data_IF_034346372054
#
_entry.id   IF_034346372054
#
_cell.length_a   1.000
_cell.length_b   1.000
_cell.length_c   1.000
_cell.angle_alpha   90.00
_cell.angle_beta   90.00
_cell.angle_gamma   90.00
#
_symmetry.space_group_name_H-M   'P 1'
#
loop_
_entity.id
_entity.type
_entity.pdbx_description
1 polymer ?
#
# COMPACT_ATOMS: atom_id res chain seq x y z
N UNK A 1 16.97 18.13 -10.84
CA UNK A 1 17.11 17.39 -11.66
C UNK A 1 16.99 15.91 -11.53
N UNK A 2 16.41 14.90 -11.82
CA UNK A 2 16.46 13.76 -11.94
C UNK A 2 17.34 12.75 -12.60
N UNK A 3 18.05 11.86 -12.19
CA UNK A 3 18.68 11.45 -13.44
C UNK A 3 19.23 10.13 -12.93
N UNK A 4 19.21 9.26 -13.91
CA UNK A 4 19.74 7.39 -13.31
C UNK A 4 20.58 7.64 -12.54
N UNK A 5 21.91 8.16 -12.89
CA UNK A 5 23.03 8.23 -11.74
C UNK A 5 22.54 8.91 -10.32
N UNK A 6 21.69 9.53 -9.96
CA UNK A 6 20.80 9.60 -8.68
C UNK A 6 20.10 8.27 -8.12
N UNK A 7 19.93 7.43 -8.89
CA UNK A 7 19.38 6.28 -8.74
C UNK A 7 20.53 5.25 -8.09
N UNK A 8 21.30 5.01 -8.91
CA UNK A 8 22.37 3.76 -8.41
C UNK A 8 22.80 4.60 -7.16
N UNK A 9 23.16 6.09 -7.31
CA UNK A 9 23.63 6.54 -5.79
C UNK A 9 22.67 6.11 -4.56
N UNK A 10 21.70 6.43 -5.06
CA UNK A 10 20.28 5.72 -3.87
C UNK A 10 20.88 4.33 -3.50
N UNK A 11 21.25 3.61 -4.72
CA UNK A 11 21.34 2.14 -4.51
C UNK A 11 22.54 1.76 -3.29
N UNK A 12 23.46 2.62 -3.50
CA UNK A 12 24.98 2.50 -3.01
C UNK A 12 24.93 2.58 -1.44
N UNK A 13 24.15 3.90 -0.85
CA UNK A 13 23.64 4.47 0.23
C UNK A 13 22.77 3.43 0.97
N UNK A 14 22.18 3.19 0.23
CA UNK A 14 20.88 2.33 0.89
C UNK A 14 21.53 0.22 0.93
N UNK A 15 22.18 0.21 0.54
CA UNK A 15 22.46 -1.24 0.23
C UNK A 15 22.63 -2.09 1.77
N UNK A 16 23.31 -1.19 2.85
CA UNK A 16 23.65 -1.38 4.53
C UNK A 16 22.53 -1.56 5.11
N UNK A 17 21.39 -0.58 5.12
CA UNK A 17 19.88 -0.32 5.43
C UNK A 17 18.77 -1.12 5.42
N UNK A 18 19.09 -1.61 3.87
CA UNK A 18 17.44 -2.84 3.24
C UNK A 18 18.03 -4.02 3.46
N UNK A 19 16.82 -4.74 4.12
CA UNK A 19 16.81 -6.16 3.55
C UNK A 19 16.55 -6.50 2.06
N UNK A 20 17.41 -7.25 1.94
CA UNK A 20 16.98 -8.06 0.38
C UNK A 20 15.84 -9.00 -0.21
N UNK A 21 14.83 -8.39 -1.00
CA UNK A 21 13.58 -8.52 -1.07
C UNK A 21 13.54 -9.27 -2.70
N UNK A 22 14.28 -10.60 -2.82
CA UNK A 22 14.23 -11.41 -3.88
C UNK A 22 12.77 -11.59 -4.62
N UNK A 23 13.02 -12.07 -6.05
CA UNK A 23 11.96 -12.02 -6.75
C UNK A 23 11.02 -13.10 -6.14
N UNK A 24 9.66 -13.69 -6.10
CA UNK A 24 9.20 -14.12 -6.00
C UNK A 24 8.23 -14.76 -7.01
N UNK A 25 8.37 -16.10 -8.00
CA UNK A 25 7.31 -16.91 -9.04
C UNK A 25 6.29 -17.21 -8.64
N UNK A 26 5.63 -16.98 -9.10
CA UNK A 26 3.78 -17.49 -8.80
C UNK A 26 3.26 -17.77 -10.19
N UNK A 27 3.14 -19.56 -10.01
CA UNK A 27 2.05 -19.51 -11.03
C UNK A 27 0.04 -19.29 -10.59
N UNK A 28 0.04 -18.91 -9.43
CA UNK A 28 -1.32 -18.85 -8.69
C UNK A 28 -2.03 -17.84 -8.67
N UNK A 29 -1.24 -16.84 -9.30
CA UNK A 29 -2.04 -15.29 -9.06
C UNK A 29 -2.73 -14.83 -10.54
N UNK A 30 -2.20 -14.86 -11.71
CA UNK A 30 -2.69 -15.71 -12.97
C UNK A 30 -2.20 -16.79 -13.46
N UNK A 31 -2.74 -17.23 -14.96
CA UNK A 31 -2.55 -18.83 -15.58
C UNK A 31 -1.75 -18.05 -17.17
N UNK A 32 -2.00 -17.23 -17.11
CA UNK A 32 -1.76 -16.52 -18.55
C UNK A 32 -0.47 -16.03 -18.89
N UNK A 33 0.03 -15.96 -17.41
CA UNK A 33 1.07 -14.91 -17.87
C UNK A 33 2.02 -15.44 -16.62
N UNK A 34 3.65 -15.23 -16.64
CA UNK A 34 4.50 -15.34 -15.79
C UNK A 34 4.20 -14.41 -14.87
N UNK A 35 4.10 -14.89 -13.43
CA UNK A 35 4.18 -13.44 -12.04
C UNK A 35 5.19 -13.75 -11.20
N UNK A 36 5.92 -12.50 -11.08
CA UNK A 36 7.09 -12.37 -10.11
C UNK A 36 6.21 -11.69 -9.35
N UNK A 37 6.69 -11.78 -7.80
CA UNK A 37 6.11 -10.64 -6.65
C UNK A 37 7.43 -9.91 -6.44
N UNK A 38 7.52 -9.20 -6.23
CA UNK A 38 8.62 -7.92 -5.61
C UNK A 38 8.00 -7.80 -4.36
N UNK A 39 8.44 -8.30 -2.97
CA UNK A 39 7.92 -8.65 -1.62
C UNK A 39 8.47 -7.77 -0.85
N UNK A 40 8.10 -6.37 -1.14
CA UNK A 40 8.67 -4.96 0.41
C UNK A 40 7.59 -5.01 1.20
N UNK A 41 7.03 -5.53 1.15
CA UNK A 41 6.15 -6.24 2.85
C UNK A 41 7.05 -6.23 3.74
N UNK A 42 8.04 -7.06 3.26
CA UNK A 42 9.31 -7.94 3.68
C UNK A 42 10.75 -7.15 4.19
N UNK A 43 10.23 -5.90 3.56
CA UNK A 43 11.58 -4.84 4.05
C UNK A 43 11.46 -4.10 5.37
N UNK A 44 12.55 -3.78 6.03
CA UNK A 44 12.40 -3.31 7.25
C UNK A 44 11.33 -2.15 7.14
N UNK A 45 10.53 -1.84 8.43
CA UNK A 45 9.30 -1.65 8.58
C UNK A 45 8.50 -1.92 7.63
N UNK A 46 8.65 -3.06 7.07
CA UNK A 46 7.16 -3.57 7.13
C UNK A 46 6.49 -3.46 5.55
N UNK A 47 7.55 -2.00 4.66
CA UNK A 47 6.75 -1.24 3.55
C UNK A 47 8.41 -1.05 2.83
N UNK A 48 8.14 -0.67 1.63
CA UNK A 48 9.41 0.04 1.09
C UNK A 48 9.33 1.12 0.97
N UNK A 49 8.63 2.00 2.12
CA UNK A 49 9.11 3.15 2.08
C UNK A 49 9.98 4.03 2.69
N UNK A 50 11.28 3.25 3.72
CA UNK A 50 12.62 3.13 3.79
C UNK A 50 13.46 3.81 2.90
N UNK A 51 13.66 3.18 1.95
CA UNK A 51 14.05 3.46 0.36
C UNK A 51 14.33 4.81 0.78
N UNK A 52 13.11 5.52 0.46
CA UNK A 52 13.25 6.97 -0.18
C UNK A 52 13.31 7.97 0.94
N UNK A 53 12.66 7.33 2.17
CA UNK A 53 12.67 8.57 3.50
C UNK A 53 14.49 8.45 4.12
N UNK A 54 14.97 7.37 3.52
CA UNK A 54 16.57 7.07 4.29
C UNK A 54 17.14 7.89 3.61
N UNK A 55 17.12 7.67 1.88
CA UNK A 55 18.14 8.11 0.73
C UNK A 55 17.94 9.94 0.76
N UNK A 56 16.36 10.08 0.74
CA UNK A 56 16.32 11.65 1.10
C UNK A 56 17.25 12.20 2.49
N UNK A 57 17.18 11.40 3.74
CA UNK A 57 17.30 12.02 4.92
C UNK A 57 18.94 11.97 4.87
N UNK A 58 19.80 10.91 4.25
CA UNK A 58 21.57 10.94 3.72
C UNK A 58 21.79 12.04 3.08
N UNK A 59 20.90 12.70 2.33
CA UNK A 59 21.67 13.48 1.42
C UNK A 59 20.94 15.03 1.77
N UNK A 60 21.10 15.03 2.97
CA UNK A 60 21.09 16.66 3.82
C UNK A 60 22.08 16.86 4.45
N UNK A 61 22.38 18.39 4.26
CA UNK A 61 23.64 19.55 4.58
C UNK A 61 23.88 18.86 6.24
N UNK A 62 24.87 18.55 6.59
CA UNK A 62 25.28 18.83 8.08
C UNK A 62 24.16 19.51 9.27
N UNK A 63 23.99 20.79 8.48
CA UNK A 63 22.98 21.76 9.25
C UNK A 63 21.55 21.48 9.18
N UNK A 64 21.47 20.80 8.01
CA UNK A 64 19.95 20.59 7.62
C UNK A 64 19.68 19.20 8.83
N UNK A 65 20.56 18.19 9.06
CA UNK A 65 21.19 16.95 9.93
C UNK A 65 20.85 17.66 11.42
N UNK A 66 21.57 18.33 11.76
CA UNK A 66 21.62 19.02 12.87
C UNK A 66 20.34 19.60 13.38
N UNK A 67 19.54 20.47 12.91
CA UNK A 67 17.93 20.47 13.07
C UNK A 67 17.27 19.76 13.37
N UNK A 68 17.55 18.47 12.62
CA UNK A 68 16.66 17.45 12.43
C UNK A 68 15.62 17.43 11.06
N UNK A 69 14.77 16.41 11.14
CA UNK A 69 13.48 16.28 10.64
C UNK A 69 11.88 15.91 11.02
N UNK A 70 11.37 16.47 9.94
CA UNK A 70 9.68 16.31 10.59
C UNK A 70 9.16 15.44 9.42
N UNK A 71 7.88 14.76 9.69
CA UNK A 71 6.99 14.28 8.44
C UNK A 71 5.58 14.42 9.16
N UNK A 72 4.80 14.05 8.13
CA UNK A 72 3.64 13.91 8.81
C UNK A 72 2.91 12.78 8.00
N UNK A 73 2.95 11.81 8.90
CA UNK A 73 1.97 10.02 8.58
C UNK A 73 1.96 9.51 9.61
N UNK A 74 1.21 8.99 9.43
CA UNK A 74 0.43 7.69 10.43
C UNK A 74 0.48 5.87 10.16
N UNK A 75 1.34 6.60 8.92
CA UNK A 75 1.55 4.99 8.52
C UNK A 75 3.07 4.22 8.03
N UNK A 76 2.97 3.96 6.92
CA UNK A 76 4.54 3.40 6.61
C UNK A 76 5.64 4.57 6.14
N UNK A 77 5.19 5.63 5.81
CA UNK A 77 6.07 6.75 5.64
C UNK A 77 6.48 7.51 6.97
N UNK A 78 5.94 7.54 8.35
CA UNK A 78 6.45 7.67 9.32
C UNK A 78 7.44 6.79 9.85
N UNK A 79 7.57 5.81 9.92
CA UNK A 79 8.17 4.34 10.37
C UNK A 79 9.60 4.69 9.11
N UNK A 80 9.22 4.79 7.99
CA UNK A 80 10.32 5.07 7.08
C UNK A 80 11.58 6.10 8.17
N UNK A 81 10.77 7.10 7.75
CA UNK A 81 11.31 8.67 8.40
C UNK A 81 11.89 8.30 9.70
N UNK A 82 11.21 7.80 10.77
CA UNK A 82 11.67 7.37 11.93
C UNK A 82 12.97 6.67 12.03
N UNK A 83 12.88 5.52 11.41
CA UNK A 83 13.70 4.37 11.61
C UNK A 83 15.19 5.44 10.51
N UNK A 84 15.19 6.02 9.24
CA UNK A 84 15.91 6.71 8.55
C UNK A 84 17.11 7.80 9.25
N UNK A 85 16.10 8.42 9.84
CA UNK A 85 16.79 9.25 10.70
C UNK A 85 17.46 8.98 12.17
N UNK A 86 16.70 7.96 12.61
CA UNK A 86 17.27 7.21 13.83
C UNK A 86 18.89 6.13 13.89
N UNK A 87 19.24 5.65 12.09
CA UNK A 87 20.12 5.11 11.76
C UNK A 87 21.47 6.02 11.82
N UNK A 88 20.72 7.10 11.53
CA UNK A 88 22.27 8.19 11.59
C UNK A 88 21.74 9.24 12.52
N UNK A 89 21.23 8.68 13.82
CA UNK A 89 21.51 9.63 15.01
C UNK A 89 20.78 10.98 14.84
N UNK A 90 20.07 10.81 13.96
CA UNK A 90 19.22 12.49 13.22
C UNK A 90 17.66 12.33 14.01
N UNK A 91 17.31 13.80 15.21
CA UNK A 91 16.59 13.61 15.65
C UNK A 91 14.87 14.12 14.76
N UNK A 92 13.85 13.00 14.61
CA UNK A 92 12.79 12.72 13.79
C UNK A 92 11.54 13.07 14.65
N UNK A 93 10.87 14.38 14.16
CA UNK A 93 9.44 14.57 14.64
C UNK A 93 8.13 13.90 13.41
N UNK A 94 7.01 12.84 13.93
CA UNK A 94 6.13 12.81 13.39
C UNK A 94 4.99 12.99 13.80
N UNK A 95 4.28 14.12 12.95
CA UNK A 95 2.98 14.67 13.17
C UNK A 95 2.01 14.33 12.40
N UNK A 96 0.50 13.46 13.17
CA UNK A 96 -0.18 12.57 13.22
C UNK A 96 -1.65 12.74 13.99
N UNK A 97 -2.60 13.07 12.90
CA UNK A 97 -3.86 12.90 13.57
C UNK A 97 -3.84 12.23 15.59
N UNK A 98 -4.66 12.56 16.34
CA UNK A 98 -4.75 12.19 17.46
C UNK A 98 -6.03 10.42 17.42
N UNK A 99 -6.46 10.36 16.37
CA UNK A 99 -7.24 9.64 16.21
C UNK A 99 -6.58 8.46 15.21
N UNK A 100 -5.81 8.36 15.44
CA UNK A 100 -4.24 7.38 14.54
C UNK A 100 -4.11 6.19 15.69
N UNK A 101 -4.35 4.94 14.37
CA UNK A 101 -4.48 3.63 15.54
C UNK A 101 -2.96 4.09 16.60
N UNK A 102 -3.15 3.45 17.80
CA UNK A 102 -2.38 3.33 18.83
C UNK A 102 -0.93 2.59 18.37
N UNK A 103 -1.59 1.55 17.82
CA UNK A 103 -0.32 0.34 17.36
C UNK A 103 0.52 1.27 16.29
N UNK A 104 0.03 1.72 15.00
CA UNK A 104 1.20 2.27 14.26
C UNK A 104 1.74 3.66 14.98
N UNK A 105 1.01 3.98 16.07
CA UNK A 105 2.24 4.93 16.65
C UNK A 105 2.80 4.72 17.32
N UNK A 106 2.95 3.98 18.03
CA UNK A 106 3.60 2.68 18.71
C UNK A 106 4.72 2.55 18.25
N UNK A 107 4.26 1.88 17.34
CA UNK A 107 5.34 1.05 16.14
C UNK A 107 6.31 2.68 15.51
N UNK A 108 6.15 3.09 15.25
CA UNK A 108 6.74 4.91 14.76
C UNK A 108 7.43 5.40 16.09
N UNK A 109 7.01 5.38 17.60
CA UNK A 109 8.53 5.99 18.40
C UNK A 109 9.07 5.10 18.58
N UNK A 110 8.56 3.25 18.85
CA UNK A 110 9.95 2.48 18.95
C UNK A 110 11.24 2.67 17.43
N UNK A 111 10.97 2.77 17.01
CA UNK A 111 12.12 3.64 15.79
C UNK A 111 12.69 4.58 15.94
N UNK A 112 12.18 5.07 17.30
CA UNK A 112 12.74 6.63 18.02
C UNK A 112 12.36 7.64 17.85
N UNK A 113 11.51 7.89 16.73
CA UNK A 113 10.98 9.20 16.49
C UNK A 113 9.95 9.76 18.05
N UNK A 114 9.99 11.13 17.50
CA UNK A 114 9.46 11.92 18.80
C UNK A 114 7.57 11.87 17.92
N UNK A 115 6.64 11.85 18.68
CA UNK A 115 5.56 12.02 18.30
C UNK A 115 4.56 13.11 18.82
N UNK A 116 4.33 14.02 17.69
CA UNK A 116 3.39 15.00 18.06
C UNK A 116 1.61 14.64 17.57
N UNK A 117 1.06 14.29 18.30
CA UNK A 117 -0.59 14.34 17.99
C UNK A 117 -1.59 15.36 17.81
N UNK A 118 -2.09 15.53 16.70
CA UNK A 118 -2.37 16.75 16.53
C UNK A 118 -4.20 16.97 16.24
N UNK A 119 -4.97 17.36 17.45
CA UNK A 119 -6.63 17.10 16.87
C UNK A 119 -6.72 17.38 15.55
N UNK A 120 -8.11 17.01 15.11
CA UNK A 120 -8.33 16.77 14.14
C UNK A 120 -7.91 15.78 13.10
N UNK A 121 -7.96 15.96 11.15
CA UNK A 121 -7.51 15.29 10.39
C UNK A 121 -6.66 15.43 9.82
N UNK A 122 -6.21 14.51 8.93
CA UNK A 122 -4.97 14.64 7.94
C UNK A 122 -3.95 15.91 7.46
N UNK A 123 -5.02 16.70 7.40
CA UNK A 123 -4.59 18.07 6.84
C UNK A 123 -4.14 18.90 7.86
N UNK A 124 -5.00 18.96 9.33
CA UNK A 124 -4.21 19.93 10.10
C UNK A 124 -3.33 19.21 11.08
N UNK A 125 -2.55 17.51 10.49
CA UNK A 125 -1.35 17.23 11.10
C UNK A 125 -0.26 17.77 10.34
N UNK A 126 -0.43 17.59 9.08
CA UNK A 126 -0.15 18.44 7.78
C UNK A 126 0.49 19.41 7.92
N UNK A 127 -0.55 20.33 7.95
CA UNK A 127 0.06 22.12 8.37
C UNK A 127 0.65 22.07 9.56
N UNK A 128 0.55 21.33 10.48
CA UNK A 128 1.43 21.22 12.06
C UNK A 128 2.79 20.82 11.55
N UNK A 129 3.19 19.56 10.49
CA UNK A 129 4.39 19.60 10.55
C UNK A 129 5.08 20.47 9.75
N UNK A 130 4.20 21.21 8.64
CA UNK A 130 4.68 22.75 8.18
C UNK A 130 5.30 23.50 9.03
N UNK A 131 4.46 24.06 9.90
CA UNK A 131 4.36 25.10 10.59
C UNK A 131 5.77 24.67 11.98
N UNK A 132 6.04 23.33 12.37
CA UNK A 132 7.29 22.75 12.90
C UNK A 132 8.76 22.63 12.10
N UNK A 133 8.06 22.90 10.84
CA UNK A 133 9.68 22.83 9.67
C UNK A 133 9.91 24.61 9.59
N UNK A 134 8.77 25.62 9.81
CA UNK A 134 9.10 26.59 9.64
C UNK A 134 9.57 27.56 11.04
N UNK A 135 8.96 26.71 12.14
CA UNK A 135 9.64 27.60 13.54
C UNK A 135 10.91 27.02 14.17
N UNK A 136 11.03 25.57 13.62
CA UNK A 136 12.39 25.11 14.45
C UNK A 136 13.20 24.81 13.52
N UNK A 137 12.97 25.15 11.83
CA UNK A 137 14.02 24.85 10.94
C UNK A 137 13.92 23.45 10.69
N UNK A 138 13.57 22.71 10.76
CA UNK A 138 13.18 20.59 10.63
C UNK A 138 13.28 20.91 9.38
N UNK A 139 13.69 19.94 8.47
CA UNK A 139 13.94 19.42 7.26
C UNK A 139 12.47 18.58 7.07
N UNK A 140 11.62 18.92 6.32
CA UNK A 140 9.87 18.03 6.22
C UNK A 140 10.31 17.38 5.28
N UNK A 141 10.62 16.16 5.32
CA UNK A 141 10.21 14.79 4.73
C UNK A 141 8.94 14.38 3.74
N UNK A 142 8.79 14.61 2.78
CA UNK A 142 8.01 14.51 1.73
C UNK A 142 7.53 13.32 1.16
N UNK A 143 6.22 12.35 1.72
CA UNK A 143 6.03 11.11 1.29
C UNK A 143 6.08 10.74 -0.01
N UNK A 144 6.18 11.12 -0.84
CA UNK A 144 6.44 11.21 -2.90
C UNK A 144 6.91 12.34 -3.41
N UNK A 145 6.91 13.51 -3.01
CA UNK A 145 6.76 14.47 -4.28
C UNK A 145 8.00 15.13 -3.76
N UNK A 146 9.27 14.13 -3.85
CA UNK A 146 10.69 14.71 -3.79
C UNK A 146 11.60 14.09 -4.89
N UNK A 147 12.34 14.59 -5.35
CA UNK A 147 13.40 13.76 -5.96
C UNK A 147 14.22 12.38 -5.42
N UNK A 148 14.76 13.15 -4.39
CA UNK A 148 15.58 12.22 -3.56
C UNK A 148 14.82 11.18 -2.75
N UNK A 149 13.71 10.95 -2.53
CA UNK A 149 12.08 10.40 -2.16
C UNK A 149 11.82 9.77 -3.58
N UNK A 150 12.14 9.98 -4.71
CA UNK A 150 11.85 8.83 -5.95
C UNK A 150 12.54 8.41 -5.92
N UNK A 151 13.79 8.91 -6.43
CA UNK A 151 15.00 8.28 -7.06
C UNK A 151 15.87 6.62 -5.84
N UNK A 152 15.10 6.98 -4.24
CA UNK A 152 15.35 6.45 -3.23
C UNK A 152 14.20 4.64 -3.56
N UNK A 153 12.99 5.11 -4.15
CA UNK A 153 11.93 4.10 -4.20
C UNK A 153 12.40 3.41 -5.68
N UNK A 154 13.11 4.23 -6.56
CA UNK A 154 13.19 3.50 -8.16
C UNK A 154 14.39 2.67 -8.08
N UNK A 155 15.26 2.36 -6.85
CA UNK A 155 16.13 1.62 -6.64
C UNK A 155 15.72 -0.28 -6.47
N UNK A 156 13.91 -0.07 -6.30
CA UNK A 156 13.25 -1.39 -6.66
C UNK A 156 13.20 -1.92 -7.92
N UNK A 157 13.49 -1.27 -8.91
CA UNK A 157 13.77 -0.77 -10.53
C UNK A 157 14.84 -1.70 -10.74
N UNK A 158 15.95 -1.35 -10.21
CA UNK A 158 17.16 -1.52 -10.54
C UNK A 158 17.11 -2.97 -9.90
N UNK A 159 16.79 -3.38 -9.36
CA UNK A 159 16.51 -4.92 -8.04
C UNK A 159 15.97 -5.62 -9.52
N UNK A 160 14.80 -4.92 -9.86
CA UNK A 160 13.83 -6.11 -10.49
C UNK A 160 14.79 -6.52 -11.94
N UNK A 161 15.46 -5.23 -12.42
CA UNK A 161 16.51 -5.71 -13.48
C UNK A 161 17.44 -6.42 -13.48
N UNK A 162 18.44 -6.16 -12.17
CA UNK A 162 18.79 -7.21 -11.93
C UNK A 162 18.89 -8.76 -12.21
N UNK A 163 17.45 -9.18 -10.90
CA UNK A 163 17.15 -10.43 -11.06
C UNK A 163 16.24 -11.11 -12.68
N UNK A 164 15.38 -9.84 -12.65
CA UNK A 164 14.90 -10.41 -14.17
C UNK A 164 15.04 -9.51 -15.12
N UNK A 165 15.97 -9.63 -16.31
CA UNK A 165 16.45 -8.94 -17.18
C UNK A 165 15.41 -8.66 -18.20
N UNK A 166 14.82 -10.03 -18.48
CA UNK A 166 14.03 -9.83 -19.40
C UNK A 166 12.27 -9.75 -19.03
N UNK A 167 12.20 -8.88 -18.21
CA UNK A 167 10.83 -8.43 -17.53
C UNK A 167 10.10 -7.72 -18.61
N UNK A 168 8.46 -8.01 -18.80
CA UNK A 168 8.49 -7.30 -20.24
C UNK A 168 7.16 -6.11 -19.18
N UNK A 169 6.53 -6.54 -17.96
CA UNK A 169 5.91 -5.59 -17.18
C UNK A 169 6.03 -5.67 -15.86
N UNK A 170 5.87 -4.14 -15.36
CA UNK A 170 5.96 -3.76 -13.85
C UNK A 170 4.59 -3.56 -13.73
N UNK A 171 3.88 -3.95 -12.55
CA UNK A 171 2.98 -3.65 -11.72
C UNK A 171 2.98 -3.09 -10.67
N UNK A 172 2.37 -1.17 -9.97
CA UNK A 172 3.06 -0.60 -8.73
C UNK A 172 1.75 -0.03 -8.31
N UNK A 173 1.89 -0.34 -7.04
CA UNK A 173 0.76 0.56 -6.20
C UNK A 173 0.71 2.25 -6.69
N UNK A 174 0.23 2.99 -6.71
CA UNK A 174 -0.16 4.33 -6.73
C UNK A 174 -1.10 5.14 -5.93
N UNK A 175 -0.28 5.60 -4.54
CA UNK A 175 -0.88 6.93 -4.17
C UNK A 175 -0.61 8.37 -4.77
N UNK A 176 0.24 9.03 -3.94
CA UNK A 176 0.48 10.49 -4.60
C UNK A 176 1.83 10.44 -5.59
N UNK A 177 2.22 9.13 -6.04
CA UNK A 177 2.93 8.75 -7.17
C UNK A 177 4.37 8.61 -6.93
N UNK A 178 4.78 8.63 -5.71
CA UNK A 178 6.61 8.46 -5.59
C UNK A 178 7.00 7.37 -5.96
N UNK A 179 6.02 6.21 -5.47
CA UNK A 179 7.23 4.73 -6.10
C UNK A 179 6.72 4.95 -7.31
N UNK A 180 5.65 4.57 -7.88
CA UNK A 180 5.68 4.63 -9.44
C UNK A 180 6.70 5.75 -10.37
N UNK A 181 6.34 6.84 -10.31
CA UNK A 181 7.49 7.76 -11.01
C UNK A 181 8.73 7.33 -10.79
N UNK A 182 9.49 6.75 -9.43
CA UNK A 182 10.86 6.03 -9.38
C UNK A 182 10.92 4.77 -9.88
N UNK A 183 10.24 3.67 -10.31
CA UNK A 183 9.95 2.17 -10.54
C UNK A 183 10.15 3.09 -12.30
N UNK A 184 9.16 3.41 -12.88
CA UNK A 184 8.79 3.81 -14.05
C UNK A 184 10.03 4.71 -14.91
N UNK A 185 10.58 6.00 -13.82
CA UNK A 185 11.53 6.36 -14.81
C UNK A 185 12.45 5.46 -14.35
N UNK A 186 13.29 4.73 -13.67
CA UNK A 186 14.63 3.80 -14.14
C UNK A 186 14.60 2.80 -14.90
N UNK A 187 13.04 1.75 -14.87
CA UNK A 187 12.86 0.81 -15.69
C UNK A 187 13.00 1.56 -16.87
N UNK A 188 12.22 2.76 -17.52
CA UNK A 188 12.01 3.16 -19.21
C UNK A 188 13.55 4.05 -19.42
N UNK A 189 14.23 4.23 -18.43
CA UNK A 189 15.39 5.21 -18.80
C UNK A 189 16.59 3.67 -18.88
N UNK A 190 16.38 2.30 -18.46
CA UNK A 190 17.25 1.58 -18.60
C UNK A 190 16.52 0.52 -19.96
N UNK A 191 15.58 0.31 -19.99
CA UNK A 191 15.03 -0.43 -21.24
C UNK A 191 13.64 -0.02 -21.13
N UNK A 192 13.54 1.01 -22.66
CA UNK A 192 12.26 1.45 -23.28
C UNK A 192 11.23 0.35 -23.19
N UNK A 193 11.63 -0.58 -23.43
CA UNK A 193 10.30 -2.03 -23.97
C UNK A 193 9.75 -1.98 -22.95
N UNK A 194 9.80 -2.00 -21.45
CA UNK A 194 9.52 -2.25 -20.01
C UNK A 194 7.97 -1.59 -20.40
N UNK A 195 6.94 -2.16 -19.77
CA UNK A 195 5.98 -1.67 -19.94
C UNK A 195 5.41 -1.34 -18.52
N UNK A 196 5.43 -0.17 -18.10
CA UNK A 196 5.14 0.06 -16.11
C UNK A 196 3.33 0.39 -16.23
N UNK A 197 2.68 -0.20 -15.49
CA UNK A 197 1.47 0.32 -15.37
C UNK A 197 1.03 0.35 -14.03
N UNK A 198 0.37 1.51 -13.52
CA UNK A 198 -0.13 1.77 -11.78
C UNK A 198 -1.29 1.45 -11.74
N UNK A 199 -1.21 1.05 -10.56
CA UNK A 199 -3.01 0.86 -9.74
C UNK A 199 -3.41 1.15 -8.86
N UNK A 200 -4.53 1.94 -8.20
CA UNK A 200 -5.25 2.61 -7.31
C UNK A 200 -6.55 1.77 -7.50
N UNK A 201 -6.85 2.11 -5.80
CA UNK A 201 -8.20 1.76 -5.42
C UNK A 201 -9.08 2.36 -6.21
N UNK A 202 -10.27 2.08 -6.48
CA UNK A 202 -11.32 2.87 -7.36
C UNK A 202 -11.73 4.19 -6.78
N UNK A 203 -12.27 4.47 -4.88
CA UNK A 203 -12.72 4.95 -4.33
C UNK A 203 -11.22 6.15 -4.10
N UNK A 204 -10.16 5.78 -4.60
CA UNK A 204 -8.81 6.50 -4.16
C UNK A 204 -8.27 7.13 -5.94
N UNK A 205 -8.81 7.23 -6.65
CA UNK A 205 -8.33 6.84 -8.29
C UNK A 205 -7.53 9.26 -8.25
N UNK A 206 -7.02 8.89 -7.39
CA UNK A 206 -6.20 11.04 -8.06
C UNK A 206 -5.73 10.72 -9.29
N UNK A 207 -4.77 9.61 -9.51
CA UNK A 207 -3.74 9.98 -10.43
C UNK A 207 -4.93 9.28 -11.90
N UNK A 208 -5.51 8.90 -12.27
CA UNK A 208 -6.02 8.08 -13.13
C UNK A 208 -6.87 9.43 -13.53
N UNK A 209 -7.69 9.99 -12.46
CA UNK A 209 -8.22 11.67 -13.09
C UNK A 209 -7.22 12.71 -13.61
N UNK A 210 -6.43 12.50 -12.98
CA UNK A 210 -5.24 13.77 -12.89
C UNK A 210 -5.31 13.13 -14.46
N UNK A 211 -4.26 12.18 -14.85
CA UNK A 211 -4.24 11.60 -16.27
C UNK A 211 -5.20 12.04 -17.48
N UNK A 212 -6.27 11.59 -16.96
CA UNK A 212 -7.18 11.97 -18.16
C UNK A 212 -7.44 13.53 -18.20
N UNK A 213 -7.79 14.72 -16.99
CA UNK A 213 -7.91 15.86 -16.78
C UNK A 213 -6.26 16.10 -17.64
N UNK A 214 -5.09 15.62 -17.84
CA UNK A 214 -3.93 16.46 -18.00
C UNK A 214 -3.02 17.49 -17.34
N UNK A 215 -3.77 17.23 -15.88
CA UNK A 215 -3.76 18.12 -14.89
C UNK A 215 -3.96 17.97 -13.50
N UNK A 216 -2.74 17.88 -12.40
CA UNK A 216 -2.90 17.27 -10.99
C UNK A 216 -5.06 17.40 -10.51
N UNK A 217 -5.48 16.72 -10.04
CA UNK A 217 -7.16 17.17 -9.87
C UNK A 217 -7.32 16.19 -8.48
N UNK A 218 -7.85 17.20 -7.58
CA UNK A 218 -8.20 17.18 -6.04
C UNK A 218 -9.26 16.43 -6.00
N UNK A 219 -9.48 15.12 -5.42
CA UNK A 219 -10.72 14.87 -5.25
C UNK A 219 -11.13 15.50 -3.64
N UNK A 220 -12.51 15.01 -4.13
CA UNK A 220 -13.57 15.64 -2.94
C UNK A 220 -13.56 14.68 -1.63
N UNK A 221 -13.32 13.00 -1.75
CA UNK A 221 -13.42 12.28 -0.87
C UNK A 221 -12.29 11.10 -1.23
N UNK A 222 -11.68 10.57 -0.21
CA UNK A 222 -11.36 9.20 -0.83
C UNK A 222 -11.83 8.32 0.74
N UNK A 223 -12.12 6.83 -0.15
CA UNK A 223 -12.68 5.95 1.30
C UNK A 223 -11.92 4.35 0.57
N UNK A 224 -10.80 4.39 1.05
CA UNK A 224 -10.68 2.82 0.75
C UNK A 224 -9.96 2.05 1.76
N UNK A 225 -9.80 0.96 1.53
CA UNK A 225 -8.97 -0.06 2.80
C UNK A 225 -7.67 -0.06 2.48
N UNK A 226 -7.37 0.53 1.65
CA UNK A 226 -5.99 1.14 1.04
C UNK A 226 -5.71 1.79 1.09
N UNK A 227 -5.69 2.26 2.47
CA UNK A 227 -5.11 3.00 3.38
C UNK A 227 -3.61 4.00 2.60
N UNK A 228 -2.67 3.21 2.89
CA UNK A 228 -1.68 3.52 2.07
C UNK A 228 -1.14 4.69 1.12
N UNK A 229 -2.44 3.95 -0.10
CA UNK A 229 -2.63 4.67 -1.40
C UNK A 229 -3.81 5.76 -1.53
N UNK A 230 -4.29 5.86 -0.19
CA UNK A 230 -5.54 6.65 -0.41
C UNK A 230 -5.03 8.67 -0.06
N UNK A 231 -5.25 8.91 -1.51
CA UNK A 231 -4.32 9.89 -1.93
C UNK A 231 -5.12 10.58 -2.41
N UNK A 232 -5.62 11.54 -1.63
CA UNK A 232 -6.93 12.68 -2.74
C UNK A 232 -6.08 13.68 -3.67
N UNK A 233 -4.64 14.29 -3.95
CA UNK A 233 -4.18 14.73 -5.30
C UNK A 233 -2.83 14.03 -5.36
N UNK A 234 -2.40 13.88 -6.72
CA UNK A 234 -1.01 13.15 -6.74
C UNK A 234 0.22 14.70 -6.41
N UNK A 235 1.41 14.36 -6.45
CA UNK A 235 2.43 15.58 -6.22
C UNK A 235 2.21 16.16 -7.81
N UNK A 236 2.63 17.32 -7.99
CA UNK A 236 2.93 17.81 -9.34
C UNK A 236 4.18 16.93 -10.21
N UNK A 237 5.69 17.23 -9.19
CA UNK A 237 6.71 16.10 -9.82
C UNK A 237 6.12 14.72 -10.49
N UNK A 238 5.22 14.40 -9.26
CA UNK A 238 5.37 13.08 -9.49
C UNK A 238 4.05 12.37 -10.78
N UNK A 239 3.10 13.61 -11.13
CA UNK A 239 2.11 13.75 -11.86
C UNK A 239 2.98 13.60 -13.10
N UNK A 240 4.00 14.54 -13.61
CA UNK A 240 4.57 14.93 -14.47
C UNK A 240 5.65 14.10 -14.79
N UNK A 241 5.85 13.30 -13.86
CA UNK A 241 6.52 11.87 -14.65
C UNK A 241 6.30 10.84 -14.95
N UNK A 242 4.88 10.73 -13.70
CA UNK A 242 3.28 9.57 -14.51
C UNK A 242 3.06 9.60 -16.09
N UNK A 243 2.80 11.51 -16.47
CA UNK A 243 2.01 11.26 -17.67
C UNK A 243 3.45 11.36 -18.68
N UNK A 244 5.13 11.32 -18.23
CA UNK A 244 5.98 10.53 -19.32
C UNK A 244 6.51 9.48 -19.54
N UNK A 245 5.95 8.83 -18.60
CA UNK A 245 7.12 6.99 -18.36
C UNK A 245 6.06 6.14 -17.66
N UNK A 246 4.46 6.50 -17.64
CA UNK A 246 3.70 5.37 -17.52
C UNK A 246 3.21 4.97 -18.34
N UNK A 247 2.78 3.65 -18.98
CA UNK A 247 2.37 3.12 -19.63
C UNK A 247 0.19 3.29 -19.25
N UNK A 248 0.10 3.22 -18.56
CA UNK A 248 -1.24 3.38 -17.62
C UNK A 248 -1.73 3.52 -16.26
N UNK A 249 -2.48 3.90 -15.62
CA UNK A 249 -3.40 3.74 -14.39
C UNK A 249 -4.13 2.96 -14.66
N UNK A 250 -4.43 1.62 -13.69
CA UNK A 250 -5.85 0.84 -13.90
C UNK A 250 -6.29 1.30 -12.02
N UNK A 251 -8.08 0.86 -11.80
CA UNK A 251 -8.35 0.65 -10.69
C UNK A 251 -9.10 -0.96 -10.04
N UNK A 252 -8.78 -1.25 -8.95
CA UNK A 252 -9.42 -2.25 -8.48
C UNK A 252 -10.39 -2.21 -7.33
N UNK A 253 -11.26 -2.63 -6.94
CA UNK A 253 -12.46 -2.61 -6.20
C UNK A 253 -11.72 -2.73 -4.82
N UNK A 254 -12.71 -2.42 -3.84
CA UNK A 254 -12.64 -3.60 -2.57
C UNK A 254 -12.47 -5.06 -2.48
N UNK A 255 -13.27 -5.23 -2.85
CA UNK A 255 -13.46 -7.00 -3.14
C UNK A 255 -12.33 -7.66 -4.17
N UNK A 256 -11.84 -6.65 -5.07
CA UNK A 256 -10.56 -7.56 -5.57
C UNK A 256 -8.78 -7.56 -4.97
N UNK A 257 -8.86 -6.57 -4.15
CA UNK A 257 -8.33 -6.46 -2.87
C UNK A 257 -7.90 -7.03 -1.96
N UNK A 258 -9.14 -8.00 -2.02
CA UNK A 258 -9.80 -8.53 -0.40
C UNK A 258 -9.48 -9.74 -0.96
N UNK A 259 -9.87 -10.17 -2.11
CA UNK A 259 -9.24 -11.35 -2.59
C UNK A 259 -7.53 -11.40 -2.90
N UNK A 260 -7.48 -10.56 -3.23
CA UNK A 260 -5.72 -10.54 -3.32
C UNK A 260 -4.75 -10.91 -2.46
N UNK A 261 -5.41 -9.78 -1.36
CA UNK A 261 -4.96 -10.52 0.09
C UNK A 261 -5.03 -11.70 0.19
N UNK A 262 -6.10 -12.34 0.20
CA UNK A 262 -6.32 -13.70 0.64
C UNK A 262 -5.53 -14.58 -0.10
N UNK A 263 -5.51 -14.61 -1.43
CA UNK A 263 -4.56 -15.27 -2.03
C UNK A 263 -2.89 -15.18 -1.84
N UNK A 264 -2.67 -13.80 -1.79
CA UNK A 264 -1.43 -13.73 -1.01
C UNK A 264 -0.61 -14.79 0.32
N UNK A 265 -1.88 -14.72 1.37
CA UNK A 265 -1.64 -15.14 2.38
C UNK A 265 -2.08 -17.11 2.15
N UNK A 266 -2.78 -17.20 1.11
CA UNK A 266 -2.63 -18.27 1.55
C UNK A 266 -2.00 -19.23 0.63
N UNK A 267 -1.77 -18.70 -0.96
CA UNK A 267 -0.44 -19.10 -2.04
C UNK A 267 0.69 -18.84 -1.45
N UNK A 268 1.28 -18.20 -1.27
CA UNK A 268 2.96 -17.59 -0.56
C UNK A 268 3.37 -17.62 1.33
N UNK A 269 2.11 -17.17 1.79
CA UNK A 269 2.05 -16.90 3.32
C UNK A 269 2.53 -15.63 3.82
N UNK A 270 2.06 -14.55 2.58
CA UNK A 270 2.74 -13.65 2.78
C UNK A 270 1.51 -12.61 2.96
N UNK A 271 1.58 -11.96 4.04
CA UNK A 271 1.03 -10.86 4.55
C UNK A 271 0.99 -9.63 3.38
N UNK A 272 0.08 -9.11 3.33
CA UNK A 272 0.28 -7.76 2.35
C UNK A 272 -1.08 -6.63 3.34
N UNK A 273 -0.78 -5.48 3.12
CA UNK A 273 -1.74 -4.55 3.61
C UNK A 273 -2.64 -3.82 2.29
N UNK A 274 -3.51 -3.68 2.15
CA UNK A 274 -4.31 -3.52 1.04
C UNK A 274 -3.39 -2.54 0.19
N UNK A 275 -2.93 -1.78 0.58
CA UNK A 275 -1.72 -0.88 -0.83
C UNK A 275 -1.03 -2.05 -1.08
N UNK A 276 -0.64 -2.82 -0.77
CA UNK A 276 0.64 -3.38 -0.92
C UNK A 276 -0.18 -4.99 -1.76
N UNK A 277 -1.56 -4.78 -1.75
CA UNK A 277 -2.19 -5.97 -3.13
C UNK A 277 -2.28 -5.47 -4.08
N UNK A 278 -3.12 -4.62 -4.32
CA UNK A 278 -3.92 -3.84 -5.42
C UNK A 278 -2.72 -4.27 -6.88
N UNK A 279 -1.52 -4.12 -7.04
CA UNK A 279 -0.76 -4.52 -7.77
C UNK A 279 -1.04 -5.96 -8.35
N UNK A 280 -1.18 -6.77 -7.48
CA UNK A 280 -1.46 -8.10 -7.66
C UNK A 280 -3.01 -8.91 -7.78
N UNK A 281 -4.07 -7.50 -7.88
CA UNK A 281 -5.31 -7.20 -7.70
C UNK A 281 -5.51 -7.08 -9.17
N UNK A 282 -5.02 -6.48 -9.59
CA UNK A 282 -5.36 -6.14 -11.07
C UNK A 282 -4.55 -6.82 -12.19
N UNK A 283 -3.63 -7.96 -11.92
CA UNK A 283 -3.08 -9.16 -12.66
C UNK A 283 -4.13 -10.54 -12.12
N UNK A 284 -4.92 -10.38 -11.33
CA UNK A 284 -5.87 -11.71 -10.56
C UNK A 284 -6.78 -11.63 -11.41
N UNK A 285 -7.41 -10.16 -11.87
CA UNK A 285 -8.30 -9.66 -12.60
C UNK A 285 -8.51 -8.99 -13.81
N UNK A 286 -7.35 -9.28 -14.42
CA UNK A 286 -7.26 -9.13 -15.77
C UNK A 286 -7.21 -7.60 -16.36
N UNK A 287 -7.30 -6.69 -15.19
CA UNK A 287 -7.19 -5.09 -15.66
C UNK A 287 -6.41 -4.49 -16.28
N UNK A 288 -4.90 -5.47 -16.94
CA UNK A 288 -4.11 -5.05 -17.58
C UNK A 288 -3.71 -6.39 -18.86
N UNK A 289 -3.01 -5.62 -19.88
CA UNK A 289 -2.72 -6.35 -21.09
C UNK A 289 -1.26 -7.47 -20.59
N UNK A 290 -1.55 -8.51 -20.19
CA UNK A 290 -0.36 -9.28 -19.31
C UNK A 290 -0.23 -10.57 -19.82
N UNK A 291 -0.95 -11.23 -20.36
CA UNK A 291 -1.22 -12.68 -21.24
C UNK A 291 0.28 -12.55 -22.27
N UNK A 292 0.73 -13.94 -21.88
CA UNK A 292 2.58 -14.34 -22.65
C UNK A 292 3.62 -13.48 -21.88
N UNK A 293 3.35 -12.57 -20.95
CA UNK A 293 4.48 -12.07 -20.35
C UNK A 293 4.94 -12.17 -19.02
N UNK A 294 6.13 -11.68 -19.05
CA UNK A 294 7.29 -11.53 -17.65
C UNK A 294 6.56 -10.44 -17.01
N UNK A 295 5.63 -10.81 -15.74
CA UNK A 295 5.06 -9.53 -15.26
C UNK A 295 5.83 -9.76 -13.52
N UNK A 296 6.08 -8.32 -13.08
CA UNK A 296 6.70 -8.25 -11.93
C UNK A 296 5.48 -7.33 -11.28
N UNK A 297 4.50 -7.68 -9.87
CA UNK A 297 3.80 -6.82 -9.19
C UNK A 297 4.63 -6.63 -7.89
N UNK A 298 4.59 -5.28 -7.45
CA UNK A 298 5.29 -5.00 -6.60
C UNK A 298 4.22 -5.08 -5.16
N UNK A 299 4.26 -5.44 -4.01
CA UNK A 299 3.79 -6.07 -3.31
C UNK A 299 4.52 -5.24 -1.91
N UNK A 300 3.52 -3.42 -1.85
CA UNK A 300 4.53 -2.58 -1.69
C UNK A 300 4.66 -2.50 0.35
N UNK A 301 4.01 -3.47 0.97
CA UNK A 301 3.57 -2.94 2.43
C UNK A 301 2.64 -4.27 2.69
N UNK A 302 3.01 -4.06 3.95
CA UNK A 302 2.22 -5.33 4.58
C UNK A 302 1.91 -4.80 6.14
N UNK A 303 1.66 -3.56 6.45
CA UNK A 303 1.72 -2.98 7.86
C UNK A 303 0.22 -2.93 8.13
N UNK A 304 -0.63 -4.27 8.11
CA UNK A 304 -1.76 -4.18 8.30
C UNK A 304 -2.31 -4.05 9.56
N UNK A 305 -3.34 -4.23 10.18
CA UNK A 305 -4.07 -4.11 11.36
C UNK A 305 -4.29 -5.27 11.67
N UNK A 306 -4.48 -6.39 12.57
CA UNK A 306 -4.65 -7.44 12.89
C UNK A 306 -6.78 -7.57 12.70
N UNK A 307 -7.24 -6.51 13.47
CA UNK A 307 -8.87 -6.92 13.26
C UNK A 307 -8.82 -6.39 11.58
N UNK A 308 -8.39 -5.37 10.87
CA UNK A 308 -8.60 -5.08 9.51
C UNK A 308 -8.16 -6.14 9.20
N UNK A 309 -7.19 -7.17 9.13
CA UNK A 309 -6.81 -8.29 8.44
C UNK A 309 -7.57 -9.44 8.74
N UNK A 310 -8.80 -9.37 9.71
CA UNK A 310 -10.12 -10.51 9.54
C UNK A 310 -11.44 -10.51 9.38
N UNK A 311 -11.37 -8.39 9.15
CA UNK A 311 -12.60 -8.48 8.00
C UNK A 311 -11.51 -8.67 6.53
N UNK A 312 -10.84 -8.51 6.25
CA UNK A 312 -10.19 -8.35 5.08
C UNK A 312 -10.69 -10.17 4.46
N UNK A 313 -9.99 -10.75 5.23
CA UNK A 313 -10.11 -12.48 5.22
C UNK A 313 -11.50 -12.60 4.80
N UNK A 314 -12.31 -12.17 5.77
CA UNK A 314 -13.81 -12.38 5.82
C UNK A 314 -14.41 -11.91 4.27
N UNK A 315 -14.07 -10.91 4.10
CA UNK A 315 -14.53 -10.49 2.73
C UNK A 315 -13.42 -10.98 1.35
N UNK A 316 -12.40 -11.49 1.20
CA UNK A 316 -12.13 -12.26 0.13
C UNK A 316 -12.68 -13.57 0.24
N UNK A 317 -13.00 -14.34 1.54
CA UNK A 317 -13.89 -15.08 1.21
C UNK A 317 -15.18 -15.35 0.63
N UNK A 318 -16.01 -14.26 1.07
CA UNK A 318 -17.06 -14.10 0.06
C UNK A 318 -17.00 -13.66 -1.09
N UNK A 319 -15.91 -12.86 -1.37
CA UNK A 319 -15.55 -12.50 -3.15
C UNK A 319 -14.70 -13.84 -3.95
N UNK A 320 -14.54 -14.94 -3.36
CA UNK A 320 -14.31 -16.01 -3.86
C UNK A 320 -15.41 -16.92 -3.81
N UNK A 321 -16.35 -16.43 -3.27
CA UNK A 321 -17.56 -17.71 -3.15
C UNK A 321 -17.19 -18.88 -2.41
N UNK A 322 -16.59 -18.54 -1.25
CA UNK A 322 -16.48 -19.85 -0.18
C UNK A 322 -16.80 -19.40 1.05
N UNK A 323 -17.62 -17.95 1.28
CA UNK A 323 -18.91 -18.17 2.83
C UNK A 323 -19.72 -17.14 1.81
N UNK A 324 -20.73 -17.57 2.66
CA UNK A 324 -22.22 -17.00 2.32
C UNK A 324 -22.92 -16.45 3.85
N UNK A 325 -23.27 -15.63 4.01
CA UNK A 325 -24.81 -15.43 4.74
C UNK A 325 -25.76 -15.58 4.46
N UNK A 326 -27.04 -16.26 4.91
CA UNK A 326 -28.15 -16.97 4.19
C UNK A 326 -28.55 -15.85 5.09
N UNK A 327 -30.13 -15.36 5.48
CA UNK A 327 -31.09 -15.27 6.41
C UNK A 327 -32.67 -16.07 5.49
N UNK A 328 -33.02 -16.43 6.82
CA UNK A 328 -33.80 -17.60 6.47
C UNK A 328 -34.76 -17.26 7.68
N UNK A 329 -36.12 -17.11 6.76
CA UNK A 329 -37.71 -16.84 7.77
C UNK A 329 -38.05 -18.37 7.98
N UNK A 330 -38.37 -18.92 9.22
CA UNK A 330 -39.06 -20.49 8.94
C UNK A 330 -40.18 -20.17 10.21
N UNK A 331 -40.80 -20.96 9.92
CA UNK A 331 -42.51 -20.56 10.94
C UNK A 331 -41.67 -21.35 12.27
N UNK A 332 -42.33 -20.73 12.80
CA UNK A 332 -41.64 -21.49 14.73
C UNK A 332 -42.20 -22.50 14.96
N UNK A 333 -41.85 -23.73 14.84
CA UNK A 333 -41.84 -25.05 14.98
C UNK A 333 -41.05 -25.93 15.30
N UNK A 334 -41.15 -26.91 15.96
CA UNK A 334 -40.12 -27.66 16.39
C UNK A 334 -39.85 -28.24 15.40
N UNK A 335 -38.22 -28.89 15.52
CA UNK A 335 -37.38 -29.43 14.32
C UNK A 335 -37.57 -28.79 13.14
N UNK A 336 -38.06 -27.67 13.19
CA UNK A 336 -37.74 -26.55 11.68
C UNK A 336 -35.89 -25.95 11.60
N UNK A 337 -35.36 -25.89 12.34
CA UNK A 337 -33.87 -25.32 12.31
C UNK A 337 -33.19 -26.94 12.05
N UNK A 338 -33.63 -28.09 13.18
CA UNK A 338 -32.97 -29.21 12.70
C UNK A 338 -32.74 -29.69 10.91
N UNK A 339 -33.88 -29.33 10.25
CA UNK A 339 -34.67 -29.79 8.75
C UNK A 339 -33.34 -28.65 8.09
N UNK A 340 -33.75 -27.33 8.11
CA UNK A 340 -32.41 -26.48 7.91
C UNK A 340 -30.89 -26.46 8.16
N UNK A 341 -30.48 -27.39 8.87
CA UNK A 341 -28.98 -27.43 8.87
C UNK A 341 -29.10 -28.55 8.51
N UNK A 342 -29.68 -29.47 8.35
CA UNK A 342 -29.69 -31.32 7.62
C UNK A 342 -29.57 -30.63 5.61
N UNK A 343 -30.40 -29.71 5.53
CA UNK A 343 -30.30 -29.50 3.80
C UNK A 343 -28.87 -29.09 3.85
N UNK A 344 -28.56 -27.97 4.54
CA UNK A 344 -27.06 -27.65 4.20
C UNK A 344 -25.95 -28.22 4.35
N UNK A 345 -25.93 -29.57 5.22
CA UNK A 345 -25.25 -30.21 5.21
C UNK A 345 -25.06 -31.43 3.98
N UNK A 346 -26.28 -31.51 3.67
CA UNK A 346 -26.26 -32.67 2.70
C UNK A 346 -26.13 -31.63 1.08
N UNK A 347 -25.74 -30.38 1.14
CA UNK A 347 -25.33 -29.60 -0.24
C UNK A 347 -23.94 -29.38 0.31
N UNK A 348 -23.60 -30.32 1.59
CA UNK A 348 -21.79 -30.20 1.66
C UNK A 348 -21.18 -28.97 2.16
N UNK A 349 -22.23 -28.08 2.71
CA UNK A 349 -21.56 -26.68 3.10
C UNK A 349 -21.60 -27.02 5.16
N UNK A 350 -20.36 -26.44 5.64
CA UNK A 350 -20.14 -25.61 6.82
C UNK A 350 -20.93 -24.99 7.47
N UNK A 351 -21.51 -24.91 8.57
CA UNK A 351 -22.00 -23.83 9.40
C UNK A 351 -21.07 -23.27 10.28
N UNK A 352 -20.61 -22.05 10.05
CA UNK A 352 -19.78 -21.42 11.09
C UNK A 352 -20.37 -20.80 12.29
N UNK A 353 -21.32 -20.15 11.57
CA UNK A 353 -22.27 -19.86 12.78
C UNK A 353 -23.80 -19.38 12.40
N UNK A 354 -24.77 -19.28 13.69
CA UNK A 354 -25.95 -19.43 13.55
C UNK A 354 -26.38 -18.24 14.34
N UNK A 355 -27.09 -17.47 13.81
CA UNK A 355 -27.83 -16.87 14.84
C UNK A 355 -29.46 -16.90 14.98
N UNK A 356 -30.22 -17.48 16.15
CA UNK A 356 -31.38 -17.34 15.56
C UNK A 356 -32.04 -16.52 16.80
N UNK A 357 -33.26 -15.69 15.99
CA UNK A 357 -34.38 -14.58 16.14
C UNK A 357 -35.53 -15.19 16.45
N UNK A 358 -35.99 -15.34 17.46
CA UNK A 358 -37.55 -15.38 18.18
C UNK A 358 -38.32 -14.45 18.12
N UNK A 359 -40.06 -14.59 17.50
CA UNK A 359 -40.93 -13.58 17.90
C UNK A 359 -40.87 -12.97 19.56
N UNK A 360 -41.01 -14.13 20.54
CA UNK A 360 -41.18 -13.99 21.89
C UNK A 360 -39.78 -13.36 22.18
N UNK A 361 -38.41 -12.77 21.87
CA UNK A 361 -37.54 -11.75 22.32
C UNK A 361 -37.75 -9.61 22.36
N UNK A 362 -39.15 -9.95 21.64
CA UNK A 362 -39.04 -8.43 21.45
C UNK A 362 -39.91 -7.75 22.44
N UNK A 363 -40.96 -9.05 23.20
CA UNK A 363 -42.05 -8.25 24.26
C UNK A 363 -41.36 -8.15 25.66
N UNK A 364 -40.14 -8.55 26.32
CA UNK A 364 -39.05 -8.43 27.39
C UNK A 364 -38.94 -7.04 27.74
N UNK A 365 -38.95 -6.31 26.79
CA UNK A 365 -38.01 -4.88 27.30
C UNK A 365 -39.32 -3.72 27.58
N UNK A 366 -40.41 -4.16 27.73
CA UNK A 366 -41.32 -2.71 28.23
C UNK A 366 -41.51 -2.65 29.80
#
# INVERSE_FOLDING_TARGET
MLTIDKFYNARIVLENILRKTDLVHTKKVNTTCEVYLKPECLQRTGSFKIRGAYYKISQLSDEEKAKGVVACSAGNHAQGVALGATSMGIKSLICLPEAAPMSKVEATRRLGAEICLVPGVYDDAYNRALAMRDEFGYTFIHPFNDENVIAGQGTIALEILEELPDVDVIVVPVGGGGLISGVAYAAKTLNPNIKVYGVQAENAASMVQSLEAKEPVLLTSVSTLADGIAVKKPGDLTFDICSNYVDGVVTVSEEEICAAILRLIEKKKMVAEGAGAVAVAAVMFDKIPVEGKKVVCLVSGGNIDVTTLGRVISSGLIASGRLCSIHIEVNDQPGTLAQTCAIVSKLGANIISCLLYTSDAADEED
#
